data_IF_096176683478
#
_entry.id   IF_096176683478
#
_cell.length_a   1.000
_cell.length_b   1.000
_cell.length_c   1.000
_cell.angle_alpha   90.00
_cell.angle_beta   90.00
_cell.angle_gamma   90.00
#
_symmetry.space_group_name_H-M   'P 1'
#
loop_
_entity.id
_entity.type
_entity.pdbx_description
1 polymer ?
#
# COMPACT_ATOMS: atom_id res chain seq x y z
N UNK A 1 11.22 12.95 4.23
CA UNK A 1 10.02 12.22 5.36
C UNK A 1 9.62 11.43 4.46
N UNK A 2 8.85 10.19 5.49
CA UNK A 2 8.26 9.24 5.07
C UNK A 2 7.10 9.10 4.28
N UNK A 3 6.99 8.85 3.35
CA UNK A 3 6.01 8.93 2.19
C UNK A 3 5.04 7.76 2.72
N UNK A 4 5.17 6.73 3.47
CA UNK A 4 4.24 5.86 4.06
C UNK A 4 3.05 6.08 4.92
N UNK A 5 3.70 7.15 5.65
CA UNK A 5 2.63 7.20 6.68
C UNK A 5 1.32 8.23 6.06
N UNK A 6 1.09 8.65 4.72
CA UNK A 6 0.29 9.53 3.92
C UNK A 6 -0.44 8.36 2.94
N UNK A 7 0.12 7.15 3.01
CA UNK A 7 -0.49 6.29 1.91
C UNK A 7 -1.08 5.20 2.88
N UNK A 8 -2.13 5.00 1.92
CA UNK A 8 -3.23 4.14 2.15
C UNK A 8 -3.26 2.77 1.30
N UNK A 9 -3.24 1.44 1.20
CA UNK A 9 -3.73 0.25 0.66
C UNK A 9 -4.77 0.19 0.53
N UNK A 10 -5.64 0.41 -0.78
CA UNK A 10 -6.85 0.20 -0.40
C UNK A 10 -6.86 -1.46 -1.88
N UNK A 11 -7.73 -2.32 -1.26
CA UNK A 11 -8.18 -3.62 -2.18
C UNK A 11 -9.34 -3.52 -2.36
N UNK A 12 -9.89 -3.78 -3.56
CA UNK A 12 -11.27 -3.70 -4.03
C UNK A 12 -11.85 -5.02 -4.60
N UNK A 13 -12.55 -5.69 -4.08
CA UNK A 13 -12.42 -7.06 -4.52
C UNK A 13 -14.62 -7.58 -4.21
N UNK A 14 -14.74 -7.27 -5.04
CA UNK A 14 -16.43 -7.39 -4.92
C UNK A 14 -17.40 -7.59 -6.25
N UNK A 15 -18.48 -7.38 -6.49
CA UNK A 15 -19.63 -7.71 -7.65
C UNK A 15 -19.99 -6.52 -7.01
N UNK A 16 -20.01 -5.99 -8.36
CA UNK A 16 -21.58 -4.71 -8.33
C UNK A 16 -22.07 -4.71 -9.79
N UNK A 17 -23.45 -4.52 -9.77
CA UNK A 17 -24.41 -5.15 -11.08
C UNK A 17 -23.60 -5.93 -12.15
N UNK A 18 -23.49 -7.35 -11.47
CA UNK A 18 -23.29 -8.77 -12.06
C UNK A 18 -21.72 -8.67 -12.43
N UNK A 19 -21.01 -7.53 -12.68
CA UNK A 19 -19.44 -7.05 -12.24
C UNK A 19 -18.61 -7.46 -11.52
N UNK A 20 -17.25 -7.99 -11.14
CA UNK A 20 -16.29 -8.49 -10.74
C UNK A 20 -15.44 -7.23 -10.80
N UNK A 21 -15.09 -6.52 -9.81
CA UNK A 21 -14.31 -5.50 -9.84
C UNK A 21 -13.15 -5.75 -8.63
N UNK A 22 -11.86 -5.47 -9.30
CA UNK A 22 -11.03 -6.33 -8.96
C UNK A 22 -9.46 -5.11 -8.96
N UNK A 23 -9.84 -4.09 -7.60
CA UNK A 23 -8.61 -3.16 -8.09
C UNK A 23 -7.78 -3.31 -6.94
N UNK A 24 -6.28 -2.57 -7.18
CA UNK A 24 -5.29 -2.27 -6.42
C UNK A 24 -4.82 -0.85 -6.01
N UNK A 25 -5.28 -0.01 -4.59
CA UNK A 25 -5.00 1.54 -5.14
C UNK A 25 -4.38 1.82 -4.17
N UNK A 26 -3.30 2.69 -4.64
CA UNK A 26 -2.79 3.85 -3.42
C UNK A 26 -3.45 5.01 -3.27
N UNK A 27 -3.69 5.53 -2.29
CA UNK A 27 -4.88 6.46 -1.56
C UNK A 27 -3.88 7.08 -0.95
N UNK A 28 -4.10 8.66 -1.19
CA UNK A 28 -2.95 9.60 -0.76
C UNK A 28 -3.47 10.38 0.46
N UNK A 29 -3.94 10.03 1.62
CA UNK A 29 -4.84 10.38 3.09
C UNK A 29 -4.60 11.72 3.27
N UNK A 30 -3.35 12.65 2.68
CA UNK A 30 -3.42 14.12 2.49
C UNK A 30 -4.40 14.98 1.28
N UNK A 31 -5.07 13.63 1.18
CA UNK A 31 -5.94 14.42 -0.15
C UNK A 31 -7.03 13.63 -0.77
N UNK A 32 -7.81 13.67 0.54
CA UNK A 32 -9.42 13.24 1.17
C UNK A 32 -10.31 13.12 -0.11
N UNK A 33 -10.54 15.07 -0.62
CA UNK A 33 -11.39 14.62 -2.10
C UNK A 33 -11.09 13.69 -2.93
N UNK A 34 -9.96 13.07 -3.56
CA UNK A 34 -9.97 12.74 -4.40
C UNK A 34 -10.54 10.91 -4.24
N UNK A 35 -11.25 10.53 -3.03
CA UNK A 35 -12.10 9.41 -2.71
C UNK A 35 -12.97 9.67 -3.84
N UNK A 36 -13.87 10.95 -3.96
CA UNK A 36 -15.03 10.76 -4.87
C UNK A 36 -15.16 10.89 -6.24
N UNK A 37 -13.23 11.21 -6.53
CA UNK A 37 -12.93 11.31 -7.81
C UNK A 37 -12.33 9.59 -8.06
N UNK A 38 -11.78 9.10 -7.77
CA UNK A 38 -11.60 7.96 -7.59
C UNK A 38 -12.62 6.89 -7.96
N UNK A 39 -13.95 7.32 -7.23
CA UNK A 39 -15.15 6.15 -7.21
C UNK A 39 -16.13 6.60 -8.39
N UNK A 40 -16.17 8.06 -8.97
CA UNK A 40 -16.28 8.44 -10.01
C UNK A 40 -15.71 7.74 -11.72
N UNK A 41 -14.61 7.52 -11.27
CA UNK A 41 -13.64 6.32 -12.00
C UNK A 41 -14.57 5.37 -12.41
N UNK A 42 -14.24 4.70 -11.16
CA UNK A 42 -14.27 3.31 -10.84
C UNK A 42 -16.14 3.08 -11.88
N UNK A 43 -17.05 3.93 -10.82
CA UNK A 43 -18.28 3.83 -11.44
C UNK A 43 -18.16 4.28 -13.07
N UNK A 44 -17.47 5.00 -13.63
CA UNK A 44 -17.43 5.24 -15.37
C UNK A 44 -16.99 3.86 -16.29
N UNK A 45 -15.61 3.62 -15.18
CA UNK A 45 -15.00 2.48 -15.89
C UNK A 45 -15.81 1.19 -16.11
N UNK A 46 -16.59 0.93 -14.85
CA UNK A 46 -17.48 -0.31 -14.71
C UNK A 46 -18.67 -0.01 -15.38
N UNK A 47 -19.11 0.98 -15.53
CA UNK A 47 -20.37 1.21 -15.75
C UNK A 47 -21.57 1.21 -15.05
N UNK A 48 -21.46 1.42 -13.59
CA UNK A 48 -22.35 1.00 -12.82
C UNK A 48 -23.18 2.20 -12.50
N UNK A 49 -24.40 1.69 -12.46
CA UNK A 49 -25.46 2.15 -11.25
C UNK A 49 -25.26 3.18 -10.37
N UNK A 50 -26.18 3.88 -9.95
CA UNK A 50 -25.90 4.86 -8.80
C UNK A 50 -25.95 4.08 -7.67
N UNK A 51 -26.58 3.11 -7.20
CA UNK A 51 -26.79 2.35 -6.05
C UNK A 51 -25.70 1.77 -6.11
N UNK A 52 -24.67 0.61 -7.06
CA UNK A 52 -23.66 0.16 -7.17
C UNK A 52 -22.62 1.10 -6.93
N UNK A 53 -22.19 2.21 -7.26
CA UNK A 53 -21.36 3.23 -7.31
C UNK A 53 -21.68 3.71 -5.60
N UNK A 54 -22.78 4.01 -4.95
CA UNK A 54 -22.84 4.06 -3.55
C UNK A 54 -22.31 3.09 -2.71
N UNK A 55 -22.42 1.96 -3.32
CA UNK A 55 -21.82 1.11 -2.24
C UNK A 55 -20.28 0.84 -2.72
N UNK A 56 -19.64 0.47 -3.93
CA UNK A 56 -18.23 1.63 -4.29
C UNK A 56 -17.77 2.49 -2.95
N UNK A 57 -18.57 3.39 -3.06
CA UNK A 57 -17.78 4.66 -2.51
C UNK A 57 -17.95 3.56 -0.71
N UNK A 58 -19.00 3.42 -0.39
CA UNK A 58 -18.96 3.10 1.44
C UNK A 58 -17.72 1.89 1.28
N UNK A 59 -18.03 0.86 0.87
CA UNK A 59 -16.35 0.16 0.73
C UNK A 59 -15.25 0.47 0.60
N UNK A 60 -14.69 1.39 -0.28
CA UNK A 60 -13.29 2.00 -0.40
C UNK A 60 -13.45 3.14 1.28
N UNK A 61 -14.43 3.92 1.76
CA UNK A 61 -14.90 4.77 2.70
C UNK A 61 -13.97 4.06 4.02
N UNK A 62 -15.01 2.88 4.40
CA UNK A 62 -15.10 1.57 5.17
C UNK A 62 -13.19 1.52 5.53
N UNK A 63 -12.78 0.96 4.22
CA UNK A 63 -11.43 0.69 4.61
C UNK A 63 -10.53 2.00 4.98
N UNK A 64 -10.95 3.30 4.17
CA UNK A 64 -10.33 4.18 5.00
C UNK A 64 -10.36 4.62 6.42
N UNK A 65 -11.41 4.65 6.95
CA UNK A 65 -11.81 4.85 8.20
C UNK A 65 -11.43 3.53 9.17
N UNK A 66 -10.98 2.38 8.49
CA UNK A 66 -10.32 1.55 9.88
C UNK A 66 -8.82 2.07 10.02
N UNK A 67 -8.61 2.20 8.32
CA UNK A 67 -7.04 2.55 8.74
C UNK A 67 -6.53 3.83 8.96
N UNK A 68 -7.28 4.51 9.01
CA UNK A 68 -6.91 6.46 9.80
C UNK A 68 -6.67 5.98 11.52
N UNK A 69 -7.37 4.89 11.95
CA UNK A 69 -7.36 4.75 13.33
C UNK A 69 -5.73 4.04 13.71
N UNK A 70 -4.90 4.24 12.56
CA UNK A 70 -3.85 3.25 12.86
C UNK A 70 -2.69 4.18 12.19
N UNK A 71 -2.48 5.15 13.47
CA UNK A 71 -1.29 6.15 13.05
C UNK A 71 0.13 5.57 12.93
N UNK A 72 0.56 5.43 12.42
CA UNK A 72 1.75 5.44 12.35
C UNK A 72 2.77 6.58 13.03
N UNK A 73 3.09 5.52 14.04
CA UNK A 73 4.17 6.70 15.07
C UNK A 73 5.59 6.43 14.54
N UNK A 74 6.26 7.00 13.90
CA UNK A 74 7.87 6.77 14.21
C UNK A 74 8.23 7.32 15.10
N UNK A 75 8.94 6.59 15.66
CA UNK A 75 9.91 7.50 17.12
C UNK A 75 11.19 7.68 16.58
N UNK A 76 11.54 8.21 16.50
CA UNK A 76 13.26 8.97 16.03
C UNK A 76 14.47 8.49 16.71
N UNK A 77 14.05 7.84 17.57
CA UNK A 77 15.21 7.24 18.29
C UNK A 77 15.51 5.99 17.85
N UNK A 78 15.17 4.72 17.75
CA UNK A 78 15.74 3.43 17.07
C UNK A 78 14.84 3.22 15.73
N UNK A 79 15.96 2.46 15.18
CA UNK A 79 15.56 2.60 13.55
C UNK A 79 14.51 1.29 13.88
N UNK A 80 12.67 1.31 13.18
CA UNK A 80 11.83 0.58 13.15
C UNK A 80 11.62 -0.17 11.95
N UNK A 81 12.48 -1.74 12.19
CA UNK A 81 12.56 -2.74 10.99
C UNK A 81 11.18 -3.32 10.77
N UNK A 82 10.28 -3.51 9.66
CA UNK A 82 9.88 -3.98 9.45
C UNK A 82 9.85 -4.86 8.07
N UNK A 83 9.57 -6.56 8.37
CA UNK A 83 9.53 -7.72 7.50
C UNK A 83 8.25 -7.45 6.06
N UNK A 84 9.20 -7.02 4.85
CA UNK A 84 8.02 -6.86 4.17
C UNK A 84 8.20 -7.82 2.76
N UNK A 85 7.10 -8.14 2.82
CA UNK A 85 7.20 -9.42 1.85
C UNK A 85 6.26 -8.85 0.04
N UNK A 86 6.58 -8.98 -0.91
CA UNK A 86 6.29 -8.45 -2.12
C UNK A 86 5.77 -9.53 -3.03
N UNK A 87 4.66 -10.01 -3.16
CA UNK A 87 4.54 -10.87 -4.05
C UNK A 87 3.32 -10.31 -4.74
N UNK A 88 3.46 -9.72 -6.02
CA UNK A 88 2.97 -9.14 -7.22
C UNK A 88 3.00 -9.91 -8.15
N UNK A 89 2.05 -10.36 -9.42
CA UNK A 89 1.65 -10.90 -10.31
C UNK A 89 1.12 -9.75 -11.43
N UNK A 90 2.16 -9.44 -12.43
CA UNK A 90 1.33 -8.18 -13.37
C UNK A 90 1.82 -9.40 -14.68
N UNK A 91 0.78 -9.31 -15.22
CA UNK A 91 0.41 -10.39 -16.53
C UNK A 91 1.00 -11.37 -16.55
N UNK A 92 1.81 -12.87 -17.06
CA UNK A 92 2.30 -13.26 -16.84
C UNK A 92 3.72 -13.69 -16.07
N UNK A 93 4.12 -12.42 -15.40
CA UNK A 93 5.77 -12.41 -14.15
C UNK A 93 5.07 -12.15 -13.42
N UNK A 94 5.39 -13.77 -12.41
CA UNK A 94 5.28 -13.26 -10.84
C UNK A 94 6.56 -12.83 -10.14
N UNK A 95 6.37 -11.86 -9.14
CA UNK A 95 7.62 -11.61 -8.58
C UNK A 95 7.12 -11.70 -6.90
N UNK A 96 8.18 -12.25 -6.55
CA UNK A 96 8.19 -12.70 -4.93
C UNK A 96 9.83 -12.10 -4.21
N UNK A 97 9.31 -11.80 -3.69
CA UNK A 97 10.62 -10.82 -2.88
C UNK A 97 10.40 -10.50 -1.14
N UNK A 98 11.61 -10.84 -0.65
CA UNK A 98 11.83 -10.26 0.54
C UNK A 98 12.43 -9.49 1.40
N UNK A 99 12.00 -9.04 2.42
CA UNK A 99 13.30 -7.88 2.36
C UNK A 99 12.76 -7.05 3.95
N UNK A 100 13.83 -6.73 4.89
CA UNK A 100 13.92 -5.84 5.82
C UNK A 100 13.39 -3.99 5.52
N UNK A 101 12.53 -3.45 5.57
CA UNK A 101 13.00 -1.97 5.51
C UNK A 101 12.94 -1.07 6.71
N UNK A 102 13.79 -0.35 7.00
CA UNK A 102 13.87 0.31 8.09
C UNK A 102 13.16 1.59 7.59
N UNK A 103 11.62 2.05 8.19
CA UNK A 103 11.14 2.85 8.19
C UNK A 103 11.57 4.33 8.69
N UNK A 104 12.33 4.15 9.52
CA UNK A 104 13.12 5.64 9.81
C UNK A 104 14.61 6.15 9.09
N UNK A 105 15.00 5.04 8.22
CA UNK A 105 15.59 5.52 7.21
C UNK A 105 14.76 6.90 6.19
N UNK A 106 15.52 7.35 5.54
CA UNK A 106 14.94 8.22 4.69
C UNK A 106 15.13 7.34 3.48
N UNK A 107 14.41 6.62 2.89
CA UNK A 107 14.32 5.54 1.58
C UNK A 107 13.16 6.39 1.00
N UNK A 108 13.71 6.60 -0.31
CA UNK A 108 12.52 6.65 -1.18
C UNK A 108 11.80 5.46 -1.87
N UNK A 109 10.46 5.24 -2.00
CA UNK A 109 9.97 3.75 -2.20
C UNK A 109 10.21 3.95 -3.78
N UNK A 110 9.94 5.05 -4.16
CA UNK A 110 9.81 5.55 -5.45
C UNK A 110 11.29 4.44 -6.39
N UNK A 111 12.40 4.75 -5.22
CA UNK A 111 14.10 4.46 -5.70
C UNK A 111 13.95 3.23 -5.77
N UNK A 112 13.40 2.62 -4.35
CA UNK A 112 13.93 0.80 -3.91
C UNK A 112 13.21 0.33 -4.99
N UNK A 113 11.56 0.52 -5.60
CA UNK A 113 10.75 0.02 -6.14
C UNK A 113 11.31 0.31 -7.62
N UNK A 114 12.26 0.89 -8.12
CA UNK A 114 13.35 1.36 -9.57
C UNK A 114 14.11 0.32 -9.27
N UNK A 115 15.14 0.16 -8.28
CA UNK A 115 16.23 -0.15 -7.77
C UNK A 115 15.32 -1.90 -8.16
N UNK A 116 14.19 -2.58 -7.42
CA UNK A 116 14.14 -3.68 -7.40
C UNK A 116 13.51 -4.15 -9.46
N UNK A 117 12.95 -3.03 -9.93
CA UNK A 117 12.60 -3.58 -11.40
C UNK A 117 13.74 -4.27 -11.83
N UNK A 118 14.62 -2.89 -12.00
CA UNK A 118 16.52 -2.46 -13.23
C UNK A 118 16.91 -4.33 -12.38
N UNK A 119 17.19 -5.13 -11.16
CA UNK A 119 17.92 -5.91 -10.31
C UNK A 119 16.99 -7.33 -11.29
N UNK A 120 16.10 -7.13 -11.05
CA UNK A 120 15.10 -8.36 -11.58
C UNK A 120 14.62 -7.99 -12.77
N UNK A 121 15.13 -7.16 -13.63
CA UNK A 121 14.54 -7.02 -14.95
C UNK A 121 13.16 -7.28 -15.49
N UNK A 122 12.21 -6.54 -14.50
CA UNK A 122 11.17 -6.67 -14.72
C UNK A 122 9.84 -6.26 -15.78
N UNK A 123 10.44 -5.15 -15.92
CA UNK A 123 9.81 -4.34 -16.87
C UNK A 123 10.45 -4.17 -18.49
N UNK A 124 10.02 -4.29 -19.41
CA UNK A 124 10.43 -4.15 -20.79
C UNK A 124 10.67 -2.59 -21.14
N UNK A 125 9.33 -2.11 -21.24
CA UNK A 125 8.84 -0.42 -21.75
C UNK A 125 7.91 -0.04 -20.59
N UNK A 126 8.30 1.11 -20.86
CA UNK A 126 7.96 2.89 -19.84
C UNK A 126 6.48 2.65 -19.00
N UNK A 127 5.61 1.85 -19.75
CA UNK A 127 4.03 1.56 -19.18
C UNK A 127 4.42 0.55 -18.39
N UNK A 128 4.86 -0.44 -18.23
CA UNK A 128 5.37 -2.35 -17.64
C UNK A 128 6.22 -1.24 -16.91
N UNK A 129 7.26 -0.63 -16.36
CA UNK A 129 7.99 -0.07 -15.97
C UNK A 129 7.06 0.32 -14.24
N UNK A 130 6.30 1.51 -15.05
CA UNK A 130 5.19 2.10 -14.18
C UNK A 130 4.27 1.25 -13.56
N UNK A 131 3.83 0.14 -14.09
CA UNK A 131 3.20 -0.62 -13.52
C UNK A 131 3.36 -1.65 -12.47
N UNK A 132 4.68 -2.01 -12.08
CA UNK A 132 5.80 -2.62 -11.81
C UNK A 132 5.62 -1.78 -10.53
N UNK A 133 5.76 -0.43 -10.86
CA UNK A 133 6.48 0.86 -9.93
C UNK A 133 5.66 0.81 -8.55
N UNK A 134 4.46 1.10 -9.28
CA UNK A 134 2.90 1.27 -8.88
C UNK A 134 2.41 -0.43 -7.84
N UNK A 135 2.67 -1.52 -8.56
CA UNK A 135 2.50 -2.69 -7.71
C UNK A 135 3.40 -2.92 -6.52
N UNK A 136 4.97 -3.01 -6.77
CA UNK A 136 5.39 -3.06 -5.84
C UNK A 136 5.59 -1.95 -4.68
N UNK A 137 5.50 -0.85 -4.89
CA UNK A 137 5.08 0.37 -3.92
C UNK A 137 3.76 -0.44 -3.05
N UNK A 138 2.66 -0.54 -3.99
CA UNK A 138 1.96 -1.17 -3.17
C UNK A 138 1.73 -2.07 -2.08
N UNK A 139 2.12 -3.09 -2.24
CA UNK A 139 3.08 -4.39 -1.89
C UNK A 139 3.94 -3.80 -0.85
N UNK A 140 4.52 -3.11 -0.73
CA UNK A 140 5.29 -2.60 0.38
C UNK A 140 4.48 -1.42 1.39
N UNK A 141 3.61 -0.79 0.92
CA UNK A 141 2.47 0.21 2.10
C UNK A 141 1.98 -0.79 2.70
N UNK A 142 1.03 -2.31 2.05
CA UNK A 142 0.12 -2.88 2.19
C UNK A 142 1.04 -3.85 3.31
N UNK A 143 2.38 -4.29 3.13
CA UNK A 143 2.80 -4.87 4.44
C UNK A 143 2.85 -4.39 5.15
N UNK A 144 3.71 -2.75 5.34
CA UNK A 144 3.76 -1.93 6.29
C UNK A 144 2.83 -2.17 7.40
N UNK A 145 1.35 -1.69 6.80
CA UNK A 145 0.21 -1.43 7.45
C UNK A 145 -0.43 -2.74 8.09
N UNK A 146 -0.16 -3.84 7.27
CA UNK A 146 -0.89 -5.24 8.19
C UNK A 146 0.17 -5.52 9.51
N UNK A 147 1.13 -5.18 9.17
CA UNK A 147 2.65 -5.43 10.13
C UNK A 147 1.87 -4.39 11.53
N UNK A 148 1.65 -3.16 10.91
CA UNK A 148 1.39 -1.90 12.32
C UNK A 148 -0.29 -3.01 13.13
N UNK A 149 -1.13 -2.98 11.85
CA UNK A 149 -2.57 -2.83 12.72
C UNK A 149 -2.50 -4.48 12.96
N UNK A 150 -1.91 -5.57 12.29
CA UNK A 150 -1.73 -6.77 13.82
C UNK A 150 -1.00 -6.81 14.64
N UNK A 151 -0.19 -5.39 15.37
CA UNK A 151 1.11 -5.29 16.14
C UNK A 151 0.48 -4.10 17.09
N UNK A 152 -0.73 -4.78 17.59
CA UNK A 152 -0.88 -4.24 19.25
C UNK A 152 -0.16 -4.56 20.17
N UNK A 153 0.84 -5.32 19.60
CA UNK A 153 2.26 -5.59 20.27
C UNK A 153 3.50 -5.00 19.64
N UNK A 154 3.34 -3.79 19.34
CA UNK A 154 4.78 -3.15 18.62
C UNK A 154 5.79 -3.81 20.32
N UNK A 155 6.62 -5.22 19.41
CA UNK A 155 7.65 -5.45 20.30
C UNK A 155 8.90 -4.35 20.51
N UNK A 156 8.60 -3.13 21.76
CA UNK A 156 10.06 -2.87 21.79
C UNK A 156 10.62 -3.71 22.72
N UNK A 157 11.82 -4.25 21.69
CA UNK A 157 12.94 -4.60 22.12
C UNK A 157 13.19 -3.42 23.27
N UNK A 158 12.99 -3.97 24.34
CA UNK A 158 13.86 -3.65 25.52
C UNK A 158 15.21 -3.76 25.18
N UNK A 159 16.08 -2.42 25.05
CA UNK A 159 17.39 -2.37 25.32
C UNK A 159 17.35 -2.08 27.19
N UNK A 160 17.10 -3.33 27.53
CA UNK A 160 17.86 -3.13 28.94
C UNK A 160 19.43 -4.10 28.09
N UNK A 161 20.01 -2.44 28.31
CA UNK A 161 21.22 -2.53 28.20
C UNK A 161 21.57 -2.40 30.01
N UNK A 162 21.62 -3.69 30.79
CA UNK A 162 22.25 -3.94 31.90
C UNK A 162 23.97 -3.24 32.14
N UNK A 163 24.18 -1.67 32.56
CA UNK A 163 24.78 -1.23 33.32
C UNK A 163 25.43 -2.61 34.39
N UNK A 164 26.94 -2.31 34.50
CA UNK A 164 27.85 -3.13 35.44
C UNK A 164 27.42 -3.51 36.69
#
# INVERSE_FOLDING_TARGET
MNQIQYLLPIQIETVLDSKTITEQILFDLREPHYLQILVNQLTDQYRLSEQASNRLFRLIQLQTEAFNSQQILFIDSAPVLVPININCQIYQKVFNYQMVLNLNANNSLLELATDLINEFQLGEDAIEVLTWQKAIIFCIVKSVREQIGGNTNVIQKDYLGLIE
#
